data_IF_181247330333
#
_entry.id   IF_181247330333
#
_cell.length_a   1.000
_cell.length_b   1.000
_cell.length_c   1.000
_cell.angle_alpha   90.00
_cell.angle_beta   90.00
_cell.angle_gamma   90.00
#
_symmetry.space_group_name_H-M   'P 1'
#
loop_
_entity.id
_entity.type
_entity.pdbx_description
1 polymer ?
#
# COMPACT_ATOMS: atom_id res chain seq x y z
N UNK A 1 8.77 -2.36 -17.69
CA UNK A 1 9.17 -3.50 -16.52
C UNK A 1 7.74 -4.02 -16.19
N UNK A 2 6.53 -2.91 -16.09
CA UNK A 2 5.62 -3.30 -15.31
C UNK A 2 4.77 -4.82 -16.20
N UNK A 3 4.88 -4.65 -18.00
CA UNK A 3 4.03 -5.76 -18.45
C UNK A 3 4.75 -6.54 -18.25
N UNK A 4 6.31 -6.97 -18.01
CA UNK A 4 6.59 -8.24 -17.80
C UNK A 4 6.34 -8.82 -16.78
N UNK A 5 6.44 -7.74 -15.67
CA UNK A 5 6.26 -8.37 -14.34
C UNK A 5 4.91 -8.55 -13.83
N UNK A 6 4.03 -8.22 -14.48
CA UNK A 6 1.98 -8.66 -14.75
C UNK A 6 2.48 -10.12 -15.52
N UNK A 7 3.45 -10.40 -16.47
CA UNK A 7 3.39 -11.20 -17.76
C UNK A 7 3.79 -12.75 -16.83
N UNK A 8 4.72 -12.44 -16.19
CA UNK A 8 6.15 -13.60 -15.80
C UNK A 8 6.30 -13.21 -14.38
N UNK A 9 5.85 -12.46 -13.75
CA UNK A 9 5.70 -12.22 -12.41
C UNK A 9 7.35 -11.07 -12.03
N UNK A 10 6.92 -10.42 -11.24
CA UNK A 10 7.84 -9.43 -10.60
C UNK A 10 9.11 -10.41 -10.04
N UNK A 11 10.69 -10.30 -10.29
CA UNK A 11 11.72 -10.36 -9.85
C UNK A 11 11.90 -10.02 -8.48
N UNK A 12 12.61 -10.69 -7.64
CA UNK A 12 13.44 -10.13 -6.23
C UNK A 12 14.70 -10.12 -6.29
N UNK A 13 15.44 -9.08 -6.55
CA UNK A 13 16.65 -8.49 -6.88
C UNK A 13 17.52 -8.82 -5.24
N UNK A 14 17.38 -10.47 -5.06
CA UNK A 14 18.10 -11.10 -4.42
C UNK A 14 19.44 -11.41 -4.45
N UNK A 15 20.91 -10.90 -3.82
CA UNK A 15 22.31 -11.34 -4.07
C UNK A 15 22.63 -11.48 -2.60
N UNK A 16 21.84 -12.40 -2.33
CA UNK A 16 22.58 -12.80 -0.56
C UNK A 16 22.84 -14.49 -1.22
N UNK A 17 23.54 -15.34 -0.24
CA UNK A 17 23.74 -17.01 -0.50
C UNK A 17 22.73 -17.56 -1.00
N UNK A 18 22.62 -18.58 -1.79
CA UNK A 18 22.04 -20.04 -2.11
C UNK A 18 21.88 -21.00 -1.01
N UNK A 19 21.28 -20.38 -0.04
CA UNK A 19 21.31 -21.94 0.92
C UNK A 19 19.64 -21.72 1.36
N UNK A 20 19.51 -23.38 2.14
CA UNK A 20 18.39 -23.73 2.69
C UNK A 20 18.26 -23.03 4.21
N UNK A 21 16.80 -22.56 4.32
CA UNK A 21 17.14 -21.88 5.87
C UNK A 21 15.06 -21.93 6.65
N UNK A 22 15.74 -22.70 7.69
CA UNK A 22 14.53 -22.11 8.44
C UNK A 22 14.54 -21.31 9.64
N UNK A 23 13.78 -20.53 9.40
CA UNK A 23 12.95 -19.79 10.88
C UNK A 23 11.50 -20.05 11.96
N UNK A 24 11.97 -20.11 13.30
CA UNK A 24 10.75 -20.52 14.24
C UNK A 24 9.76 -19.33 13.86
N UNK A 25 8.37 -19.26 13.83
CA UNK A 25 7.58 -18.55 14.10
C UNK A 25 7.92 -17.87 15.19
N UNK A 26 7.05 -16.41 15.30
CA UNK A 26 7.33 -15.55 16.22
C UNK A 26 5.78 -16.20 17.52
N UNK A 27 6.40 -15.28 18.37
CA UNK A 27 5.44 -15.97 19.35
C UNK A 27 3.96 -15.34 19.82
N UNK A 28 4.10 -14.43 18.85
CA UNK A 28 2.08 -13.83 18.47
C UNK A 28 1.49 -14.53 17.32
N UNK A 29 2.19 -15.40 16.47
CA UNK A 29 1.54 -16.45 15.82
C UNK A 29 1.22 -17.51 16.91
N UNK A 30 2.02 -18.29 16.94
CA UNK A 30 1.93 -18.86 18.36
C UNK A 30 0.68 -19.40 19.14
N UNK A 31 0.61 -18.12 19.46
CA UNK A 31 -0.78 -17.76 20.51
C UNK A 31 -1.81 -17.51 19.78
N UNK A 32 -2.19 -17.05 18.59
CA UNK A 32 -2.85 -17.31 18.00
C UNK A 32 -3.01 -17.43 17.03
N UNK A 33 -2.91 -19.68 17.17
CA UNK A 33 -2.71 -20.40 15.59
C UNK A 33 -3.90 -20.96 14.61
N UNK A 34 -4.79 -20.17 15.46
CA UNK A 34 -6.61 -20.45 15.01
C UNK A 34 -6.51 -19.23 13.58
N UNK A 35 -5.99 -17.80 13.76
CA UNK A 35 -6.24 -16.35 12.91
C UNK A 35 -4.92 -17.14 12.20
N UNK A 36 -3.88 -17.34 12.34
CA UNK A 36 -2.98 -17.79 11.13
C UNK A 36 -3.44 -19.13 10.38
N UNK A 37 -4.08 -19.79 10.77
CA UNK A 37 -4.39 -20.90 10.01
C UNK A 37 -5.75 -20.11 9.43
N UNK A 38 -6.88 -19.46 9.55
CA UNK A 38 -7.63 -18.89 8.99
C UNK A 38 -7.42 -17.79 7.99
N UNK A 39 -6.05 -17.31 8.37
CA UNK A 39 -5.63 -16.18 6.94
C UNK A 39 -4.58 -17.46 5.81
N UNK A 40 -4.05 -18.21 6.23
CA UNK A 40 -3.34 -18.93 5.59
C UNK A 40 -4.81 -19.65 4.53
N UNK A 41 -5.29 -20.37 4.73
CA UNK A 41 -6.43 -20.88 3.88
C UNK A 41 -7.29 -19.83 3.44
N UNK A 42 -7.46 -18.94 3.55
CA UNK A 42 -7.78 -17.38 2.79
C UNK A 42 -6.80 -17.16 1.31
N UNK A 43 -6.02 -16.93 1.39
CA UNK A 43 -4.62 -16.73 0.70
C UNK A 43 -4.61 -18.36 -0.02
N UNK A 44 -4.97 -19.22 0.12
CA UNK A 44 -4.42 -20.86 -0.27
C UNK A 44 -6.10 -20.51 -1.77
N UNK A 45 -7.09 -20.17 -0.87
CA UNK A 45 -8.47 -20.36 -1.64
C UNK A 45 -8.03 -19.10 -2.70
N UNK A 46 -7.62 -17.97 -2.53
CA UNK A 46 -7.39 -16.77 -3.37
C UNK A 46 -6.21 -17.42 -4.22
N UNK A 47 -5.56 -18.11 -4.41
CA UNK A 47 -4.33 -18.60 -4.87
C UNK A 47 -3.20 -17.69 -4.52
N UNK A 48 -2.85 -16.95 -3.59
CA UNK A 48 -1.70 -15.88 -3.54
C UNK A 48 -0.23 -17.06 -2.73
N UNK A 49 -1.31 -17.61 -2.14
CA UNK A 49 -0.04 -18.70 -1.35
C UNK A 49 -0.11 -20.33 -2.35
N UNK A 50 1.00 -20.99 -2.28
CA UNK A 50 0.72 -22.36 -2.78
C UNK A 50 1.52 -23.09 -1.42
N UNK A 51 1.11 -24.36 -1.28
CA UNK A 51 0.55 -25.25 -0.15
C UNK A 51 -0.33 -26.00 0.26
N UNK A 52 -0.49 -26.89 1.21
CA UNK A 52 0.65 -27.21 1.98
C UNK A 52 1.68 -27.99 1.29
N UNK A 53 2.84 -28.02 1.38
CA UNK A 53 3.58 -29.10 1.31
C UNK A 53 4.68 -30.06 2.13
N UNK A 54 4.42 -30.96 2.09
CA UNK A 54 5.01 -32.07 3.26
C UNK A 54 6.68 -31.77 3.68
N UNK A 55 7.31 -31.54 2.54
CA UNK A 55 8.47 -31.36 2.49
C UNK A 55 8.69 -29.74 1.75
N UNK A 56 10.19 -28.80 1.73
CA UNK A 56 10.36 -27.86 1.03
C UNK A 56 9.82 -28.10 -0.78
N UNK A 57 9.23 -27.41 -1.34
CA UNK A 57 9.00 -27.59 -2.53
C UNK A 57 10.16 -27.14 -3.51
N UNK A 58 11.02 -26.60 -3.48
CA UNK A 58 11.90 -25.64 -3.81
C UNK A 58 13.65 -25.78 -3.31
N UNK A 59 14.81 -26.05 -4.38
CA UNK A 59 16.01 -25.75 -3.80
C UNK A 59 16.05 -24.68 -3.49
N UNK A 60 16.99 -24.22 -2.11
CA UNK A 60 17.74 -23.71 -1.40
C UNK A 60 16.35 -22.58 -0.56
N UNK A 61 15.01 -23.24 -0.07
CA UNK A 61 14.20 -22.67 0.45
C UNK A 61 14.32 -21.64 1.68
N UNK A 62 14.19 -20.45 1.50
CA UNK A 62 14.19 -19.62 2.59
C UNK A 62 12.75 -19.53 3.42
N UNK A 63 12.72 -19.76 4.66
CA UNK A 63 11.27 -20.18 5.90
C UNK A 63 11.65 -18.79 6.35
N UNK A 64 10.88 -17.56 6.36
CA UNK A 64 10.81 -16.48 7.18
C UNK A 64 9.73 -16.68 7.99
N UNK A 65 9.54 -16.34 9.25
CA UNK A 65 8.98 -16.15 10.27
C UNK A 65 7.64 -15.49 9.95
N UNK A 66 6.48 -16.45 10.16
CA UNK A 66 5.21 -15.75 10.70
C UNK A 66 4.86 -15.21 12.05
N UNK A 67 4.46 -14.45 12.06
CA UNK A 67 3.99 -13.57 12.69
C UNK A 67 2.24 -12.71 13.10
N UNK A 68 1.56 -12.43 14.18
CA UNK A 68 -0.02 -11.82 14.37
C UNK A 68 0.32 -10.41 14.41
N UNK A 69 -0.36 -9.40 14.32
CA UNK A 69 -0.08 -7.97 14.85
C UNK A 69 -1.87 -7.84 14.65
N UNK A 70 -2.78 -7.11 15.90
CA UNK A 70 -3.87 -6.78 16.11
C UNK A 70 -3.94 -5.44 14.94
N UNK A 71 -5.30 -5.05 14.08
CA UNK A 71 -5.50 -3.92 13.65
C UNK A 71 -6.09 -3.15 14.78
N UNK A 72 -6.33 -1.87 13.93
CA UNK A 72 -7.13 -0.68 15.37
C UNK A 72 -8.35 -1.58 15.31
N UNK A 73 -8.91 -2.02 14.49
CA UNK A 73 -10.75 -2.60 14.37
C UNK A 73 -10.47 -4.00 15.35
N UNK A 74 -11.01 -4.17 16.46
CA UNK A 74 -11.57 -5.09 17.63
C UNK A 74 -11.36 -6.29 16.71
N UNK A 75 -10.83 -7.43 17.08
CA UNK A 75 -10.98 -8.93 16.26
C UNK A 75 -10.62 -8.87 15.15
N UNK A 76 -9.73 -7.72 14.14
CA UNK A 76 -9.21 -8.05 12.99
C UNK A 76 -7.58 -8.00 13.15
N UNK A 77 -6.95 -8.98 12.70
CA UNK A 77 -4.91 -9.35 12.61
C UNK A 77 -4.99 -8.74 11.22
N UNK A 78 -3.49 -8.72 11.20
CA UNK A 78 -2.68 -8.82 10.02
C UNK A 78 -1.71 -10.12 10.62
N UNK A 79 -1.60 -10.74 9.26
CA UNK A 79 -0.71 -11.94 9.12
C UNK A 79 0.92 -11.56 8.77
N UNK A 80 1.79 -10.97 9.46
CA UNK A 80 3.36 -10.89 9.02
C UNK A 80 3.81 -11.99 8.54
N UNK A 81 4.58 -11.62 7.32
CA UNK A 81 5.94 -12.72 7.05
C UNK A 81 7.01 -11.77 7.11
N UNK A 82 7.45 -12.56 8.23
CA UNK A 82 8.74 -11.44 8.55
C UNK A 82 10.01 -11.75 7.84
N UNK A 83 10.36 -10.97 6.95
CA UNK A 83 11.20 -11.46 5.75
C UNK A 83 12.74 -9.90 6.40
N UNK A 84 12.43 -9.44 7.13
CA UNK A 84 13.52 -8.77 7.68
C UNK A 84 14.62 -9.90 8.70
N UNK A 85 14.27 -10.61 9.01
CA UNK A 85 14.49 -11.87 10.05
C UNK A 85 15.28 -13.01 9.55
N UNK A 86 16.40 -13.12 10.09
CA UNK A 86 17.21 -12.53 11.18
C UNK A 86 17.78 -11.36 10.79
N UNK A 87 17.91 -10.36 11.32
CA UNK A 87 18.70 -8.97 11.05
C UNK A 87 19.90 -9.21 10.88
N UNK A 88 20.38 -8.60 9.35
CA UNK A 88 21.80 -8.53 9.15
C UNK A 88 21.84 -10.08 7.94
N UNK A 89 21.13 -10.78 7.90
CA UNK A 89 21.18 -12.50 7.24
C UNK A 89 19.48 -12.59 6.66
N UNK A 90 18.74 -11.42 6.86
CA UNK A 90 17.08 -11.55 6.09
C UNK A 90 17.24 -11.78 4.68
N UNK A 91 15.91 -12.34 3.78
CA UNK A 91 15.83 -11.95 2.95
C UNK A 91 15.58 -10.27 2.47
N UNK A 92 15.56 -9.50 2.87
CA UNK A 92 15.48 -8.26 2.92
C UNK A 92 16.84 -7.40 2.94
N UNK A 93 17.79 -8.15 3.99
CA UNK A 93 19.44 -7.65 3.89
C UNK A 93 20.25 -7.90 2.66
N UNK A 94 19.91 -8.84 1.87
CA UNK A 94 20.55 -9.54 0.77
C UNK A 94 20.10 -8.69 -0.39
N UNK A 95 18.90 -7.94 -0.72
CA UNK A 95 18.67 -7.04 -1.61
C UNK A 95 19.33 -6.36 -1.79
N UNK A 96 19.71 -5.91 -3.48
CA UNK A 96 20.11 -5.09 -4.03
C UNK A 96 20.07 -3.49 -4.01
N UNK A 97 21.08 -3.17 -3.13
CA UNK A 97 21.19 -1.36 -3.25
C UNK A 97 20.52 -0.76 -4.46
N UNK A 98 19.51 0.50 -3.82
CA UNK A 98 18.70 1.32 -4.50
C UNK A 98 17.54 0.52 -5.26
N UNK A 99 16.88 -1.12 -5.46
CA UNK A 99 15.91 -1.28 -5.47
C UNK A 99 14.62 -1.05 -5.27
N UNK A 100 14.90 -0.77 -3.84
CA UNK A 100 14.22 -0.43 -2.86
C UNK A 100 14.00 0.97 -2.13
N UNK A 101 14.54 2.03 -3.36
CA UNK A 101 14.21 3.30 -3.01
C UNK A 101 12.41 4.18 -3.64
N UNK A 102 12.23 4.61 -3.00
CA UNK A 102 10.41 5.72 -2.89
C UNK A 102 10.68 6.69 -3.10
N UNK A 103 10.44 7.57 -3.86
CA UNK A 103 9.53 8.60 -3.88
C UNK A 103 8.53 9.15 -3.50
N UNK A 104 7.47 9.27 -2.40
CA UNK A 104 6.32 9.45 -2.50
C UNK A 104 5.93 10.81 -2.45
N UNK A 105 4.87 11.06 -3.47
CA UNK A 105 3.85 12.14 -3.34
C UNK A 105 4.12 12.81 -1.47
N UNK A 106 4.48 13.90 -1.41
CA UNK A 106 3.73 14.66 0.02
C UNK A 106 2.29 14.84 0.30
N UNK A 107 2.56 14.76 1.82
CA UNK A 107 0.85 16.08 2.06
C UNK A 107 0.58 17.09 1.70
N UNK A 108 2.00 17.89 1.58
CA UNK A 108 1.92 19.12 1.37
C UNK A 108 1.82 19.49 -0.34
N UNK A 109 2.35 18.44 -1.08
CA UNK A 109 1.52 18.40 -2.43
C UNK A 109 -0.02 17.85 -2.73
N UNK A 110 -0.99 17.25 -2.02
CA UNK A 110 -2.44 17.13 -1.79
C UNK A 110 -2.87 18.53 -1.52
N UNK A 111 -2.25 19.26 -0.18
CA UNK A 111 -2.63 20.47 0.26
C UNK A 111 -2.39 21.86 -1.13
N UNK A 112 -1.74 21.79 -1.60
CA UNK A 112 -1.68 22.80 -2.67
C UNK A 112 -2.24 22.82 -3.67
N UNK A 113 -2.42 21.29 -4.60
CA UNK A 113 -3.59 20.66 -5.81
C UNK A 113 -4.95 21.47 -5.26
N UNK A 114 -5.46 21.12 -3.53
CA UNK A 114 -6.61 21.58 -2.78
C UNK A 114 -6.73 22.80 -2.69
N UNK A 115 -5.84 23.93 -2.57
CA UNK A 115 -5.77 24.91 -2.62
C UNK A 115 -5.75 25.44 -4.01
N UNK A 116 -5.24 25.19 -5.48
CA UNK A 116 -5.19 25.25 -6.19
C UNK A 116 -6.95 25.22 -7.14
N UNK A 117 -7.26 24.05 -6.35
CA UNK A 117 -9.12 23.57 -6.66
C UNK A 117 -9.63 25.08 -5.94
N UNK A 118 -9.23 26.08 -4.87
CA UNK A 118 -9.88 27.01 -4.73
C UNK A 118 -10.82 26.68 -3.32
N UNK A 119 -11.43 27.57 -2.76
CA UNK A 119 -12.07 27.42 -0.94
C UNK A 119 -13.73 26.52 -1.62
N UNK A 120 -13.86 25.68 -0.79
CA UNK A 120 -14.64 24.95 -1.14
C UNK A 120 -14.37 23.58 -2.22
N UNK A 121 -12.98 23.43 -2.35
CA UNK A 121 -13.06 22.70 -3.30
C UNK A 121 -13.39 21.09 -2.92
N UNK A 122 -13.73 20.19 -3.85
CA UNK A 122 -14.57 18.92 -3.26
C UNK A 122 -13.31 18.06 -3.64
N UNK A 123 -13.30 17.24 -2.82
CA UNK A 123 -12.06 15.64 -2.46
C UNK A 123 -12.77 14.39 -1.91
N UNK A 124 -12.06 13.70 -3.14
CA UNK A 124 -13.13 12.27 -3.05
C UNK A 124 -11.43 11.72 -2.76
N UNK A 125 -11.68 10.32 -2.69
CA UNK A 125 -10.52 9.29 -2.37
C UNK A 125 -11.03 7.94 -2.74
N UNK A 126 -9.74 6.81 -3.26
CA UNK A 126 -10.50 5.53 -3.02
C UNK A 126 -8.82 4.75 -3.01
N UNK A 127 -8.74 3.95 -2.67
CA UNK A 127 -8.03 2.86 -1.79
C UNK A 127 -8.10 1.70 -2.66
N UNK A 128 -6.61 1.42 -3.16
CA UNK A 128 -6.49 -0.14 -3.88
C UNK A 128 -6.59 -1.61 -3.08
N UNK A 129 -7.42 -2.30 -3.01
CA UNK A 129 -7.91 -3.63 -2.14
C UNK A 129 -6.66 -4.21 -2.61
N UNK A 130 -5.83 -5.11 -1.53
CA UNK A 130 -4.71 -5.80 -1.22
C UNK A 130 -3.82 -5.29 -1.90
N UNK A 131 -3.52 -4.30 -2.57
CA UNK A 131 -2.12 -3.69 -2.87
C UNK A 131 -0.95 -4.37 -3.48
N UNK A 132 -0.27 -4.69 -2.74
CA UNK A 132 0.90 -5.29 -2.65
C UNK A 132 0.80 -6.82 -3.29
N UNK A 133 -0.40 -7.60 -2.86
CA UNK A 133 -0.92 -8.67 -3.68
C UNK A 133 -1.71 -8.85 -5.00
N UNK A 134 -1.69 -7.67 -5.81
CA UNK A 134 -1.56 -7.72 -7.01
C UNK A 134 -0.73 -7.88 -7.81
N UNK A 135 0.87 -7.72 -7.25
CA UNK A 135 1.97 -8.06 -7.79
C UNK A 135 2.74 -9.74 -7.86
N UNK A 136 2.00 -10.32 -8.77
CA UNK A 136 3.03 -11.70 -8.91
C UNK A 136 4.47 -11.51 -8.75
N UNK A 137 5.15 -12.87 -8.02
CA UNK A 137 6.14 -13.42 -8.14
C UNK A 137 6.75 -13.81 -8.60
N UNK A 138 7.62 -13.27 -9.48
CA UNK A 138 8.58 -13.94 -10.81
C UNK A 138 8.87 -15.67 -10.32
N UNK A 139 8.78 -17.25 -10.67
CA UNK A 139 8.69 -17.81 -10.10
C UNK A 139 9.97 -18.46 -9.67
N UNK A 140 11.21 -17.74 -10.08
CA UNK A 140 12.47 -17.75 -9.78
C UNK A 140 12.47 -17.66 -8.47
N UNK A 141 11.59 -16.56 -8.24
CA UNK A 141 11.51 -16.08 -6.56
C UNK A 141 10.69 -16.90 -5.55
N UNK A 142 10.05 -17.31 -5.41
CA UNK A 142 9.32 -18.03 -4.83
C UNK A 142 9.97 -18.77 -3.54
N UNK A 143 11.38 -19.66 -3.88
CA UNK A 143 12.53 -20.12 -3.63
C UNK A 143 13.02 -18.81 -1.77
N UNK A 144 12.53 -17.41 -2.02
CA UNK A 144 13.16 -16.77 -0.56
C UNK A 144 11.48 -16.41 -0.44
N UNK A 145 10.13 -16.91 -0.47
CA UNK A 145 8.83 -16.65 0.38
C UNK A 145 9.02 -17.21 0.70
N UNK A 146 9.55 -18.51 1.67
CA UNK A 146 8.94 -19.88 2.19
C UNK A 146 8.32 -19.83 3.70
N UNK A 147 7.21 -19.83 3.86
CA UNK A 147 6.66 -19.73 5.26
C UNK A 147 6.69 -21.67 5.82
N UNK A 148 6.65 -22.03 6.81
CA UNK A 148 5.98 -22.94 7.88
C UNK A 148 5.40 -22.92 8.61
N UNK A 149 4.26 -23.80 8.61
CA UNK A 149 3.00 -23.59 9.89
C UNK A 149 2.39 -24.94 9.77
N UNK A 150 2.10 -25.42 11.03
CA UNK A 150 1.70 -26.73 11.17
C UNK A 150 2.55 -28.11 10.86
N UNK A 151 3.73 -28.13 10.66
CA UNK A 151 5.11 -28.79 10.01
C UNK A 151 5.21 -28.86 8.72
N UNK A 152 4.26 -28.54 7.67
CA UNK A 152 3.67 -27.67 6.41
C UNK A 152 4.64 -26.44 5.62
N UNK A 153 5.15 -26.80 5.04
CA UNK A 153 5.43 -25.18 4.01
C UNK A 153 4.69 -24.75 2.75
N UNK A 154 4.90 -23.69 3.30
CA UNK A 154 4.16 -22.60 1.97
C UNK A 154 5.23 -21.69 1.38
N UNK A 155 4.55 -21.22 0.21
CA UNK A 155 5.29 -19.83 -0.23
C UNK A 155 4.02 -18.58 -0.56
N UNK A 156 4.30 -17.76 -0.66
CA UNK A 156 3.86 -16.64 -1.42
C UNK A 156 4.08 -16.34 -2.91
N UNK A 157 3.10 -16.52 -3.47
CA UNK A 157 3.07 -16.27 -5.14
C UNK A 157 2.84 -14.84 -5.81
N UNK A 158 2.48 -14.26 -4.52
CA UNK A 158 2.55 -12.29 -4.90
C UNK A 158 3.31 -11.79 -4.12
N UNK A 159 3.59 -10.62 -4.03
CA UNK A 159 4.80 -9.47 -3.53
C UNK A 159 3.57 -9.36 -1.60
N UNK A 160 4.24 -10.16 -0.89
CA UNK A 160 3.73 -9.79 0.47
C UNK A 160 4.29 -8.72 0.95
N UNK A 161 3.34 -8.68 1.62
CA UNK A 161 3.78 -7.42 2.94
C UNK A 161 4.75 -7.92 3.45
N UNK A 162 6.19 -6.90 3.67
CA UNK A 162 7.13 -7.29 4.44
C UNK A 162 8.43 -7.39 3.54
N UNK A 163 8.16 -7.29 2.60
CA UNK A 163 9.31 -7.69 1.34
C UNK A 163 9.73 -6.03 0.94
N UNK A 164 11.17 -5.41 1.46
CA UNK A 164 11.18 -4.15 0.70
C UNK A 164 11.05 -3.81 -0.31
N UNK A 165 11.47 -4.76 -1.23
CA UNK A 165 11.01 -4.81 -2.74
C UNK A 165 9.47 -4.22 -3.30
N UNK A 166 8.52 -4.87 -2.22
CA UNK A 166 7.37 -4.55 -2.63
C UNK A 166 6.96 -3.02 -2.86
N UNK A 167 7.31 -2.38 -2.03
CA UNK A 167 6.95 -0.91 -2.01
C UNK A 167 7.74 -0.46 -3.05
N UNK A 168 8.54 -0.36 -3.71
CA UNK A 168 8.64 0.03 -4.77
C UNK A 168 8.03 -0.22 -6.10
N UNK A 169 8.26 -1.51 -6.35
CA UNK A 169 7.36 -1.86 -7.85
C UNK A 169 5.87 -1.64 -7.47
N UNK A 170 5.51 -1.54 -6.45
CA UNK A 170 4.04 -0.95 -6.23
C UNK A 170 3.98 0.21 -6.42
N UNK A 171 4.45 1.31 -6.15
CA UNK A 171 4.85 2.37 -6.45
C UNK A 171 4.87 2.68 -7.86
N UNK A 172 5.79 2.12 -8.57
CA UNK A 172 5.98 1.95 -9.82
C UNK A 172 4.92 1.78 -10.69
N UNK A 173 3.78 0.50 -10.01
CA UNK A 173 2.33 0.52 -10.76
C UNK A 173 1.68 1.04 -10.18
N UNK A 174 1.39 2.33 -9.07
CA UNK A 174 0.41 2.86 -9.05
C UNK A 174 0.97 4.29 -9.54
N UNK A 175 2.26 5.39 -9.88
CA UNK A 175 2.64 5.97 -10.82
C UNK A 175 2.09 5.76 -11.77
N UNK A 176 2.04 4.56 -12.40
CA UNK A 176 2.09 4.19 -13.94
C UNK A 176 0.15 4.36 -14.24
N UNK A 177 -0.79 3.94 -13.04
CA UNK A 177 -1.77 4.22 -12.59
C UNK A 177 -2.52 5.75 -12.69
N UNK A 178 -1.93 6.17 -12.02
CA UNK A 178 -1.75 7.80 -12.02
C UNK A 178 -2.10 8.49 -13.51
N UNK A 179 -0.47 8.07 -14.38
CA UNK A 179 -0.09 8.40 -15.55
C UNK A 179 -1.12 8.19 -16.29
N UNK A 180 -1.56 6.87 -16.19
CA UNK A 180 -2.87 6.30 -17.21
C UNK A 180 -4.44 7.08 -16.98
N UNK A 181 -4.37 7.57 -15.66
CA UNK A 181 -5.40 8.40 -15.50
C UNK A 181 -4.99 9.94 -16.20
N UNK A 182 -4.53 10.16 -16.33
CA UNK A 182 -3.76 11.66 -16.59
C UNK A 182 -4.25 11.74 -17.77
N UNK A 183 -3.53 11.03 -18.71
CA UNK A 183 -4.01 10.21 -20.55
C UNK A 183 -5.01 10.82 -21.04
N UNK A 184 -5.75 10.19 -19.64
CA UNK A 184 -7.76 10.61 -20.23
C UNK A 184 -8.26 11.82 -20.22
N UNK A 185 -7.06 12.88 -19.64
CA UNK A 185 -7.22 14.09 -19.70
C UNK A 185 -8.71 14.30 -18.45
N UNK A 186 -8.72 13.54 -17.28
CA UNK A 186 -9.97 13.88 -16.62
C UNK A 186 -9.72 15.32 -16.27
N UNK A 187 -11.06 16.34 -16.15
CA UNK A 187 -11.55 17.15 -15.79
C UNK A 187 -10.70 17.44 -14.41
N UNK A 188 -10.50 17.18 -13.35
CA UNK A 188 -10.02 17.51 -11.91
C UNK A 188 -8.68 16.90 -11.86
N UNK A 189 -7.85 17.40 -10.81
CA UNK A 189 -6.70 17.22 -10.44
C UNK A 189 -6.56 15.44 -9.76
N UNK A 190 -5.34 14.75 -9.62
CA UNK A 190 -4.97 13.98 -8.94
C UNK A 190 -4.03 13.69 -8.32
N UNK A 191 -3.74 12.72 -7.35
CA UNK A 191 -2.34 12.86 -6.59
C UNK A 191 -2.45 11.07 -6.14
N UNK A 192 -1.70 10.52 -5.88
CA UNK A 192 -1.21 9.05 -5.07
C UNK A 192 -0.76 9.06 -3.70
N UNK A 193 -0.77 8.25 -2.90
CA UNK A 193 0.31 7.57 -1.68
C UNK A 193 0.46 6.35 -1.50
N UNK A 194 1.02 5.88 -2.29
CA UNK A 194 1.15 4.24 -2.45
C UNK A 194 -0.25 3.62 -2.98
N UNK A 195 -1.03 2.74 -2.08
CA UNK A 195 -2.44 2.58 -2.59
C UNK A 195 -3.64 3.78 -1.85
N UNK A 196 -3.20 4.57 -1.68
CA UNK A 196 -4.26 5.84 -1.48
C UNK A 196 -4.49 6.89 -3.05
N UNK A 197 -5.56 6.96 -2.98
CA UNK A 197 -5.08 7.94 -4.45
C UNK A 197 -6.56 9.27 -4.07
N UNK A 198 -6.23 10.40 -4.38
CA UNK A 198 -6.50 11.48 -3.86
C UNK A 198 -7.41 12.06 -5.13
N UNK A 199 -8.42 12.50 -5.43
CA UNK A 199 -9.36 12.98 -6.46
C UNK A 199 -9.78 14.79 -6.13
N UNK A 200 -9.50 16.00 -6.99
CA UNK A 200 -9.72 17.22 -6.15
C UNK A 200 -10.73 17.48 -7.33
N UNK A 201 -11.61 18.84 -7.26
CA UNK A 201 -11.72 19.74 -8.25
C UNK A 201 -12.23 20.76 -7.47
N UNK A 202 -12.74 21.65 -8.40
CA UNK A 202 -12.85 22.52 -8.40
C UNK A 202 -14.67 22.90 -7.02
N UNK A 203 -15.34 23.71 -6.67
CA UNK A 203 -16.21 23.87 -5.83
C UNK A 203 -17.58 24.25 -7.01
N UNK A 204 -18.21 23.81 -6.66
CA UNK A 204 -19.34 23.36 -7.35
C UNK A 204 -19.38 22.80 -8.76
N UNK A 205 -18.79 22.26 -8.75
CA UNK A 205 -18.32 21.72 -10.36
C UNK A 205 -17.98 19.76 -10.13
N UNK A 206 -18.13 19.37 -11.17
CA UNK A 206 -18.65 17.88 -11.56
C UNK A 206 -17.01 17.12 -11.22
N UNK A 207 -15.87 18.14 -11.50
CA UNK A 207 -14.77 17.60 -11.86
C UNK A 207 -13.96 16.72 -11.07
N UNK A 208 -14.24 16.69 -9.50
CA UNK A 208 -13.85 15.64 -8.66
C UNK A 208 -14.33 14.23 -8.79
N UNK A 209 -16.05 14.38 -9.26
CA UNK A 209 -16.64 12.88 -9.31
C UNK A 209 -16.31 12.52 -10.51
N UNK A 210 -16.25 13.29 -11.39
CA UNK A 210 -15.86 12.45 -13.22
C UNK A 210 -14.64 12.46 -12.80
N UNK A 211 -13.53 12.97 -12.19
CA UNK A 211 -11.86 12.10 -12.36
C UNK A 211 -11.93 10.93 -11.40
N UNK A 212 -12.65 10.71 -10.19
CA UNK A 212 -13.01 9.40 -9.36
C UNK A 212 -13.41 8.45 -10.77
N UNK A 213 -14.85 8.90 -11.06
CA UNK A 213 -15.58 8.08 -11.95
C UNK A 213 -14.71 7.38 -12.98
N UNK A 214 -13.72 7.83 -13.74
CA UNK A 214 -12.66 7.60 -14.84
C UNK A 214 -11.13 7.00 -14.25
N UNK A 215 -10.76 7.41 -12.88
CA UNK A 215 -9.88 5.95 -11.85
C UNK A 215 -10.83 5.20 -12.29
N UNK A 216 -11.96 4.86 -11.62
CA UNK A 216 -12.70 3.60 -11.46
C UNK A 216 -13.05 2.81 -12.74
N UNK A 217 -13.27 3.48 -13.48
CA UNK A 217 -13.28 2.60 -15.05
C UNK A 217 -12.00 1.82 -15.48
N UNK A 218 -10.95 2.80 -15.52
CA UNK A 218 -9.26 2.88 -15.66
C UNK A 218 -9.50 1.24 -14.82
N UNK A 219 -9.38 1.40 -13.55
CA UNK A 219 -9.07 0.49 -12.76
C UNK A 219 -10.18 -0.87 -13.10
N UNK A 220 -11.25 -0.87 -13.41
CA UNK A 220 -12.30 -2.01 -13.79
C UNK A 220 -11.48 -2.49 -15.26
N UNK A 221 -11.21 -1.58 -15.79
CA UNK A 221 -10.34 -1.78 -17.56
C UNK A 221 -8.58 -3.03 -17.28
N UNK A 222 -8.44 -2.18 -16.10
CA UNK A 222 -6.71 -3.24 -15.90
C UNK A 222 -7.10 -4.11 -15.24
N UNK A 223 -7.98 -4.62 -14.64
CA UNK A 223 -8.39 -5.32 -13.30
C UNK A 223 -8.08 -5.31 -12.25
N UNK A 224 -7.57 -3.80 -11.50
CA UNK A 224 -7.41 -3.36 -10.11
C UNK A 224 -8.78 -2.99 -9.01
N UNK A 225 -8.44 -3.54 -8.42
CA UNK A 225 -9.73 -4.08 -7.70
C UNK A 225 -9.72 -2.77 -6.56
N UNK A 226 -10.78 -1.84 -6.81
CA UNK A 226 -10.69 -1.25 -5.24
C UNK A 226 -11.52 -1.41 -4.05
N UNK A 227 -10.83 -1.18 -2.85
CA UNK A 227 -11.81 -1.42 -1.59
C UNK A 227 -13.04 -0.39 -1.34
N UNK A 228 -14.04 -0.71 -1.89
CA UNK A 228 -15.48 0.59 -2.09
C UNK A 228 -15.54 0.84 -1.08
N UNK A 229 -15.56 0.06 0.16
CA UNK A 229 -16.17 0.41 1.71
C UNK A 229 -15.11 1.72 1.84
N UNK A 230 -13.94 1.57 1.60
CA UNK A 230 -12.86 3.07 1.78
C UNK A 230 -13.08 4.09 1.07
N UNK A 231 -13.52 3.91 0.28
CA UNK A 231 -13.60 4.85 -1.10
C UNK A 231 -14.43 5.85 -0.97
N UNK A 232 -13.99 7.32 -1.16
CA UNK A 232 -14.80 8.26 0.06
C UNK A 232 -15.27 9.79 -0.81
N UNK A 233 -16.41 10.21 -0.84
CA UNK A 233 -16.34 12.08 -1.16
C UNK A 233 -17.10 11.68 -2.76
N UNK A 234 -17.08 12.69 -3.32
CA UNK A 234 -16.54 13.89 -2.88
C UNK A 234 -17.37 14.50 -1.94
N UNK A 235 -16.70 15.22 -1.07
CA UNK A 235 -16.44 15.99 -0.27
C UNK A 235 -15.72 17.07 0.11
N UNK A 236 -16.35 18.45 0.54
CA UNK A 236 -15.16 19.40 1.41
C UNK A 236 -14.82 19.21 2.03
N UNK A 237 -14.74 18.42 3.01
CA UNK A 237 -13.96 17.81 4.21
C UNK A 237 -13.50 16.10 3.92
N UNK A 238 -12.56 15.94 4.19
CA UNK A 238 -12.19 14.63 3.90
C UNK A 238 -10.57 14.23 4.13
N UNK A 239 -10.47 12.82 5.34
CA UNK A 239 -9.34 12.34 5.72
C UNK A 239 -8.38 11.64 4.93
N UNK A 240 -7.31 12.61 4.51
CA UNK A 240 -6.20 11.84 3.81
C UNK A 240 -5.17 11.56 4.39
N UNK A 241 -4.38 10.37 4.44
CA UNK A 241 -3.37 9.92 5.05
C UNK A 241 -3.11 10.06 6.72
N UNK A 242 -4.41 10.30 7.17
CA UNK A 242 -4.89 10.22 8.57
C UNK A 242 -5.00 11.63 9.07
N UNK A 243 -4.74 12.81 8.28
CA UNK A 243 -4.66 14.34 8.12
C UNK A 243 -6.40 14.60 7.55
N UNK A 244 -7.11 15.37 8.42
CA UNK A 244 -8.50 15.74 7.64
C UNK A 244 -8.14 17.26 7.00
N UNK A 245 -8.43 16.68 5.94
CA UNK A 245 -8.36 18.50 4.73
C UNK A 245 -9.63 18.91 5.12
N UNK A 246 -10.34 20.56 5.81
CA UNK A 246 -11.19 21.52 5.30
C UNK A 246 -10.97 21.98 4.34
N UNK A 247 -11.34 21.80 2.93
CA UNK A 247 -11.15 22.83 2.09
C UNK A 247 -12.29 24.19 1.85
N UNK A 248 -13.16 24.30 2.92
CA UNK A 248 -14.00 25.69 3.28
C UNK A 248 -13.50 26.38 3.76
N UNK A 249 -13.31 25.71 5.50
CA UNK A 249 -12.31 26.66 6.38
C UNK A 249 -10.92 26.78 6.19
N UNK A 250 -10.06 25.94 5.25
CA UNK A 250 -8.74 26.08 4.74
C UNK A 250 -7.73 25.52 5.73
N UNK A 251 -7.87 24.51 6.50
CA UNK A 251 -7.34 24.22 7.76
C UNK A 251 -6.89 22.69 7.81
N UNK A 252 -6.04 21.93 7.86
CA UNK A 252 -6.03 20.81 8.26
C UNK A 252 -5.84 20.32 9.56
N UNK A 253 -6.24 19.06 9.92
CA UNK A 253 -6.53 18.50 11.44
C UNK A 253 -6.32 16.81 11.61
N UNK A 254 -5.82 17.15 12.94
CA UNK A 254 -5.78 15.51 13.32
C UNK A 254 -6.21 15.27 14.05
N UNK A 255 -6.83 13.64 13.79
CA UNK A 255 -8.29 12.94 14.25
C UNK A 255 -8.05 13.23 15.70
N UNK A 256 -9.08 13.14 16.47
CA UNK A 256 -9.02 13.30 17.94
C UNK A 256 -8.69 12.05 18.29
N UNK A 257 -8.87 10.79 17.46
CA UNK A 257 -8.30 9.12 18.00
C UNK A 257 -6.76 9.15 18.12
N UNK A 258 -5.81 10.24 17.11
CA UNK A 258 -4.58 10.10 17.49
C UNK A 258 -3.92 10.64 18.38
N UNK A 259 -4.12 10.14 19.65
CA UNK A 259 -3.43 11.33 20.58
C UNK A 259 -1.53 11.48 20.58
N UNK A 260 -0.88 12.44 20.17
CA UNK A 260 0.03 13.30 20.77
C UNK A 260 1.61 12.75 20.15
N UNK A 261 1.43 11.05 19.79
CA UNK A 261 2.70 10.30 19.61
C UNK A 261 3.23 10.35 17.72
N UNK A 262 2.99 11.54 16.60
CA UNK A 262 3.73 11.13 15.83
C UNK A 262 4.51 12.71 15.65
N UNK A 263 5.40 12.78 16.26
CA UNK A 263 6.17 13.96 16.57
C UNK A 263 7.22 14.54 14.83
N UNK A 264 7.05 15.54 14.69
CA UNK A 264 8.27 16.28 13.74
C UNK A 264 7.78 16.36 12.55
N UNK A 265 7.52 15.97 11.87
CA UNK A 265 6.78 15.52 9.61
C UNK A 265 5.71 16.38 10.29
N UNK A 266 4.38 16.20 10.90
CA UNK A 266 2.93 16.60 10.74
C UNK A 266 3.08 17.88 11.59
N UNK A 267 3.52 18.50 11.97
CA UNK A 267 2.79 19.29 12.64
C UNK A 267 3.23 20.72 11.81
N UNK A 268 4.42 20.87 10.81
CA UNK A 268 4.57 21.97 9.46
C UNK A 268 3.58 22.23 8.90
N UNK A 269 2.62 21.12 8.37
CA UNK A 269 1.28 20.87 7.24
C UNK A 269 0.20 21.23 8.35
N UNK A 270 0.14 21.84 9.48
CA UNK A 270 -1.10 21.82 10.26
C UNK A 270 -0.73 23.66 10.35
N UNK A 271 0.34 24.26 10.56
CA UNK A 271 0.69 25.37 10.69
C UNK A 271 0.40 26.51 9.85
N UNK A 272 0.46 25.47 8.47
CA UNK A 272 0.59 26.49 6.84
C UNK A 272 -1.05 26.91 7.04
N UNK A 273 -1.65 27.36 7.34
CA UNK A 273 -3.05 28.15 6.69
C UNK A 273 -3.23 27.72 5.28
N UNK A 274 -4.20 27.03 4.62
CA UNK A 274 -4.21 27.13 3.29
C UNK A 274 -4.90 27.89 2.32
N UNK A 275 -5.40 29.04 3.28
CA UNK A 275 -5.56 30.42 2.57
C UNK A 275 -5.04 31.81 3.38
N UNK A 276 -4.13 31.61 3.79
CA UNK A 276 -3.17 33.11 4.80
C UNK A 276 -3.23 33.75 3.85
N UNK A 277 -3.09 33.42 2.48
CA UNK A 277 -2.36 34.77 1.14
C UNK A 277 -2.83 35.19 0.32
N UNK A 278 -4.47 35.18 0.41
CA UNK A 278 -5.40 35.59 -0.14
C UNK A 278 -6.20 36.73 0.32
N UNK A 279 -5.86 36.99 1.62
CA UNK A 279 -6.24 38.55 2.73
C UNK A 279 -5.50 39.87 2.25
N UNK A 280 -4.75 40.02 1.27
CA UNK A 280 -3.86 41.32 1.47
C UNK A 280 -4.02 41.48 0.13
N UNK A 281 -4.59 41.58 -1.06
CA UNK A 281 -4.69 42.62 -2.25
C UNK A 281 -6.32 42.09 -2.25
N UNK A 282 -7.40 42.83 -2.01
CA UNK A 282 -8.41 43.98 -2.03
C UNK A 282 -9.03 44.82 -1.47
#
# INVERSE_FOLDING_TARGET
MLFRGFSKGFRIPYAGPSVTREANNLQSAKEAPGIVQEKLEMELQLGRVAGPFARPPLPNFIVSPLGIVPKKELGKYRMIHHLSYPKGASVNDYLEEGSCSVSYASFDEAVDLVRAAGIGALMAKADIESAFRLLPVHPGSFHLLGMKWAGQYFYDKCMPMGCAVSCSLFETFACFLEWALKEQKPPGSSLHYLDDFLFIGKAGSDECRATLNAFEHLSRALGVPLAPEKTQGPSECLTFLGIEIDSTSGICRLPEDKGLTAHTHKKKACDELLFSDVLHEC
#
